data_IF_388588084408
#
_entry.id   IF_388588084408
#
_cell.length_a   1.000
_cell.length_b   1.000
_cell.length_c   1.000
_cell.angle_alpha   90.00
_cell.angle_beta   90.00
_cell.angle_gamma   90.00
#
_symmetry.space_group_name_H-M   'P 1'
#
loop_
_entity.id
_entity.type
_entity.pdbx_description
1 polymer ?
#
# COMPACT_ATOMS: atom_id res chain seq x y z
N UNK A 1 5.63 0.29 22.05
CA UNK A 1 5.00 -0.80 21.34
C UNK A 1 4.33 -0.74 21.37
N UNK A 2 2.69 -0.49 20.40
CA UNK A 2 1.27 -0.62 20.80
C UNK A 2 1.64 -2.40 20.79
N UNK A 3 0.63 -2.17 21.66
CA UNK A 3 -0.06 -3.65 22.21
C UNK A 3 -1.37 -4.34 20.90
N UNK A 4 -1.07 -5.30 20.07
CA UNK A 4 -1.91 -6.07 19.17
C UNK A 4 -3.16 -6.06 19.97
N UNK A 5 -4.37 -6.12 20.04
CA UNK A 5 -5.22 -7.25 20.45
C UNK A 5 -4.96 -8.74 20.26
N UNK A 6 -5.42 -9.55 20.78
CA UNK A 6 -5.34 -10.93 20.62
C UNK A 6 -5.97 -11.32 19.22
N UNK A 7 -6.88 -10.38 18.81
CA UNK A 7 -7.51 -10.76 17.34
C UNK A 7 -6.50 -10.09 15.87
N UNK A 8 -5.80 -9.35 16.64
CA UNK A 8 -4.86 -8.94 15.31
C UNK A 8 -3.79 -9.38 15.75
N UNK A 9 -3.31 -10.37 16.35
CA UNK A 9 -2.36 -11.39 16.35
C UNK A 9 -2.18 -12.46 15.19
N UNK A 10 -3.63 -12.94 14.90
CA UNK A 10 -3.59 -14.25 14.12
C UNK A 10 -3.87 -13.62 12.82
N UNK A 11 -4.54 -12.21 12.16
CA UNK A 11 -4.68 -11.51 10.79
C UNK A 11 -3.37 -11.16 10.27
N UNK A 12 -3.15 -11.20 8.97
CA UNK A 12 -2.44 -10.74 8.31
C UNK A 12 -3.03 -9.26 7.75
N UNK A 13 -1.69 -8.08 7.87
CA UNK A 13 -2.31 -6.71 7.45
C UNK A 13 -1.74 -6.53 5.97
N UNK A 14 -2.06 -6.31 4.96
CA UNK A 14 -1.42 -6.22 3.70
C UNK A 14 -2.10 -4.85 3.27
N UNK A 15 -0.95 -4.42 3.04
CA UNK A 15 -1.06 -2.73 2.60
C UNK A 15 -0.73 -2.89 0.45
N UNK A 16 -1.94 -2.44 -0.18
CA UNK A 16 -2.10 -2.80 -1.32
C UNK A 16 -2.25 -1.48 -2.39
N UNK A 17 -2.65 -1.98 -3.37
CA UNK A 17 -2.79 -0.85 -4.61
C UNK A 17 -2.07 -1.03 -5.73
N UNK A 18 -2.43 -0.31 -6.83
CA UNK A 18 -1.27 -0.23 -8.16
C UNK A 18 0.33 0.63 -8.02
N UNK A 19 1.12 -0.13 -8.64
CA UNK A 19 2.35 0.47 -8.12
C UNK A 19 2.32 2.22 -8.36
N UNK A 20 3.05 3.01 -7.65
CA UNK A 20 2.89 4.08 -7.78
C UNK A 20 1.83 5.05 -6.88
N UNK A 21 0.65 4.11 -5.99
CA UNK A 21 -0.45 4.64 -5.68
C UNK A 21 -0.32 5.12 -4.04
N UNK A 22 0.70 5.25 -3.71
CA UNK A 22 1.57 5.40 -2.50
C UNK A 22 1.31 4.32 -1.06
N UNK A 23 1.54 3.25 -1.76
CA UNK A 23 1.50 1.97 -0.79
C UNK A 23 2.93 1.99 0.40
N UNK A 24 3.71 3.09 -0.30
CA UNK A 24 5.23 2.97 0.45
C UNK A 24 4.82 4.24 1.74
N UNK A 25 4.34 5.19 1.33
CA UNK A 25 3.65 6.02 2.58
C UNK A 25 2.88 5.24 3.41
N UNK A 26 1.76 4.45 3.03
CA UNK A 26 1.35 4.00 4.00
C UNK A 26 2.03 2.74 5.00
N UNK A 27 3.08 2.27 4.40
CA UNK A 27 3.49 1.50 5.27
C UNK A 27 5.07 1.84 6.41
N UNK A 28 5.37 3.85 6.02
CA UNK A 28 5.66 4.01 6.95
C UNK A 28 4.79 4.93 8.41
N UNK A 29 3.23 5.46 7.78
CA UNK A 29 2.32 5.54 8.50
C UNK A 29 1.89 4.19 9.44
N UNK A 30 1.73 2.92 9.29
CA UNK A 30 1.79 1.42 10.01
C UNK A 30 3.21 1.73 10.94
N UNK A 31 4.49 1.85 10.48
CA UNK A 31 5.86 1.84 10.87
C UNK A 31 5.85 2.89 12.15
N UNK A 32 5.22 4.19 12.02
CA UNK A 32 4.94 5.12 12.96
C UNK A 32 3.90 4.95 13.85
N UNK A 33 2.48 3.74 13.41
CA UNK A 33 1.97 3.57 14.35
C UNK A 33 2.46 2.50 15.10
N UNK A 34 3.26 2.01 15.06
CA UNK A 34 4.27 0.71 16.08
C UNK A 34 3.64 -0.57 15.79
N UNK A 35 2.89 -0.17 14.02
CA UNK A 35 2.56 -1.94 13.69
C UNK A 35 3.95 -2.54 13.33
N UNK A 36 4.26 -3.86 13.47
CA UNK A 36 5.30 -4.65 13.22
C UNK A 36 5.18 -4.86 11.50
N UNK A 37 6.18 -4.84 10.73
CA UNK A 37 6.12 -4.66 9.29
C UNK A 37 6.86 -6.58 9.22
N UNK A 38 6.87 -6.50 7.85
CA UNK A 38 7.37 -7.45 7.08
C UNK A 38 7.81 -7.59 5.91
N UNK A 39 9.48 -7.35 6.21
CA UNK A 39 10.21 -6.72 5.03
C UNK A 39 11.65 -7.20 5.35
N UNK A 40 12.21 -7.30 4.03
CA UNK A 40 13.63 -7.95 4.37
C UNK A 40 14.60 -6.87 4.15
N UNK A 41 14.50 -5.72 4.19
CA UNK A 41 15.25 -4.60 4.39
C UNK A 41 16.50 -4.37 3.14
N UNK A 42 16.35 -5.28 2.12
CA UNK A 42 17.66 -5.49 0.89
C UNK A 42 17.62 -4.28 -0.08
N UNK A 43 16.58 -3.70 -0.19
CA UNK A 43 16.94 -2.49 -1.12
C UNK A 43 16.91 -1.00 0.16
N UNK A 44 17.81 -0.64 -0.34
CA UNK A 44 17.97 0.52 0.31
C UNK A 44 17.26 1.74 -0.61
N UNK A 45 17.39 3.19 0.24
CA UNK A 45 16.62 4.22 -0.16
C UNK A 45 17.47 4.97 -1.35
N UNK A 46 16.43 5.23 -2.16
CA UNK A 46 17.18 5.90 -3.75
C UNK A 46 16.46 7.57 -3.61
N UNK A 47 16.51 8.11 -5.04
CA UNK A 47 16.46 9.37 -5.19
C UNK A 47 14.46 9.30 -5.49
N UNK A 48 14.18 8.18 -5.43
CA UNK A 48 12.71 7.74 -6.39
C UNK A 48 11.61 7.85 -4.74
N UNK A 49 12.39 6.73 -4.14
CA UNK A 49 12.31 6.74 -2.34
C UNK A 49 13.22 6.97 -1.32
N UNK A 50 12.99 7.88 -0.98
CA UNK A 50 14.66 8.67 -0.01
C UNK A 50 13.95 7.99 1.31
N UNK A 51 12.66 7.13 1.56
CA UNK A 51 12.87 6.37 2.88
C UNK A 51 12.98 4.53 2.49
N UNK A 52 13.61 4.36 1.66
CA UNK A 52 13.30 3.27 1.82
C UNK A 52 11.96 2.19 0.88
N UNK A 53 12.41 0.75 0.73
CA UNK A 53 11.24 0.27 -0.11
C UNK A 53 11.04 -0.69 1.13
N UNK A 54 10.00 -0.55 1.46
CA UNK A 54 9.13 -1.92 2.37
C UNK A 54 8.60 -3.29 1.61
N UNK A 55 9.99 -3.52 0.97
CA UNK A 55 9.61 -4.67 0.18
C UNK A 55 9.85 -6.12 0.95
N UNK A 56 9.04 -7.08 0.62
CA UNK A 56 9.63 -8.87 0.74
C UNK A 56 9.80 -9.08 -0.38
N UNK A 57 10.80 -9.89 -0.71
CA UNK A 57 11.12 -9.86 -2.06
C UNK A 57 10.09 -11.20 -2.23
N UNK A 58 9.86 -12.34 -1.37
CA UNK A 58 9.16 -13.26 -1.27
C UNK A 58 7.72 -13.12 -2.19
N UNK A 59 6.74 -12.22 -1.94
CA UNK A 59 5.76 -11.22 -2.45
C UNK A 59 5.93 -11.65 -4.30
N UNK A 60 7.33 -11.56 -4.25
CA UNK A 60 7.30 -11.11 -5.94
C UNK A 60 6.76 -13.00 -6.86
N UNK A 61 7.05 -13.98 -5.71
CA UNK A 61 7.13 -15.27 -5.95
C UNK A 61 5.72 -15.78 -5.44
N UNK A 62 4.83 -15.02 -5.27
CA UNK A 62 3.36 -15.28 -4.50
C UNK A 62 2.34 -16.27 -5.16
N UNK A 63 2.08 -16.36 -6.28
CA UNK A 63 1.56 -17.32 -6.85
C UNK A 63 2.28 -18.32 -6.74
N UNK A 64 3.67 -19.15 -7.09
CA UNK A 64 4.08 -20.36 -6.27
C UNK A 64 4.64 -20.26 -5.41
N UNK A 65 4.79 -19.53 -4.16
CA UNK A 65 5.14 -19.73 -2.31
C UNK A 65 4.62 -19.06 -1.74
N UNK A 66 3.72 -19.29 -0.77
CA UNK A 66 2.66 -18.67 -0.16
C UNK A 66 3.46 -18.84 1.05
N UNK A 67 3.92 -19.98 1.82
CA UNK A 67 4.47 -20.22 3.04
C UNK A 67 4.70 -19.41 3.59
N UNK A 68 5.55 -18.35 3.23
CA UNK A 68 5.69 -16.88 3.79
C UNK A 68 4.83 -16.71 4.54
N UNK A 69 4.03 -16.27 3.99
CA UNK A 69 2.77 -15.55 4.77
C UNK A 69 2.40 -16.20 6.41
N UNK A 70 2.63 -17.10 6.92
CA UNK A 70 2.83 -17.43 8.26
C UNK A 70 3.60 -16.72 9.35
N UNK A 71 4.72 -15.82 8.38
CA UNK A 71 5.31 -15.36 9.03
C UNK A 71 4.95 -13.54 9.53
N UNK A 72 4.00 -13.48 8.70
CA UNK A 72 3.19 -11.98 8.22
C UNK A 72 2.29 -11.89 9.21
N UNK A 73 1.33 -12.59 10.05
CA UNK A 73 0.66 -12.66 11.21
C UNK A 73 0.97 -11.93 12.31
N UNK A 74 -0.12 -10.77 12.22
CA UNK A 74 0.37 -9.48 13.35
C UNK A 74 1.66 -9.07 12.94
N UNK A 75 1.66 -9.16 11.55
CA UNK A 75 2.47 -7.66 10.87
C UNK A 75 1.39 -7.18 9.45
N UNK A 76 2.25 -6.02 9.01
CA UNK A 76 1.71 -6.10 7.69
C UNK A 76 2.85 -5.91 7.15
N UNK A 77 2.55 -6.70 5.41
CA UNK A 77 3.26 -6.66 4.43
C UNK A 77 2.77 -5.72 3.04
N UNK A 78 3.44 -5.10 2.12
CA UNK A 78 3.01 -4.54 1.33
C UNK A 78 3.37 -5.56 -0.12
N UNK A 79 1.75 -5.69 -0.66
CA UNK A 79 1.74 -6.73 -1.59
C UNK A 79 1.30 -5.98 -2.61
N UNK A 80 1.07 -5.53 -4.03
CA UNK A 80 0.83 -4.90 -5.34
C UNK A 80 -0.74 -5.81 -5.84
N UNK A 81 -1.50 -4.76 -5.37
CA UNK A 81 -3.10 -5.04 -6.39
C UNK A 81 -3.02 -6.96 -7.07
N UNK A 82 -2.23 -6.95 -8.06
CA UNK A 82 -2.59 -7.52 -9.18
C UNK A 82 -2.06 -9.18 -8.53
N UNK A 83 -0.88 -9.26 -7.19
CA UNK A 83 -1.44 -10.24 -6.46
C UNK A 83 -2.08 -10.76 -5.61
N UNK A 84 -2.99 -9.95 -4.98
CA UNK A 84 -4.19 -10.27 -4.21
C UNK A 84 -4.71 -11.41 -4.97
N UNK A 85 -5.05 -11.86 -5.98
CA UNK A 85 -5.47 -12.85 -6.43
C UNK A 85 -4.71 -14.38 -5.56
N UNK A 86 -3.73 -14.21 -5.16
CA UNK A 86 -2.85 -15.42 -4.99
C UNK A 86 -2.80 -15.76 -3.17
N UNK A 87 -3.60 -14.47 -2.62
CA UNK A 87 -3.62 -14.71 -1.20
C UNK A 87 -4.36 -15.95 -1.21
N UNK A 88 -3.93 -17.00 0.00
CA UNK A 88 -4.78 -18.20 0.08
C UNK A 88 -5.70 -18.10 1.26
N UNK A 89 -6.62 -18.91 1.09
CA UNK A 89 -8.04 -17.85 1.57
C UNK A 89 -7.89 -18.88 3.56
N UNK A 90 -7.06 -19.41 3.62
CA UNK A 90 -6.21 -19.81 5.12
C UNK A 90 -6.45 -19.24 5.90
N UNK A 91 -5.96 -17.58 5.24
CA UNK A 91 -5.47 -16.59 6.81
C UNK A 91 -7.07 -15.60 6.32
N UNK A 92 -7.13 -15.23 7.53
CA UNK A 92 -7.42 -13.86 7.46
C UNK A 92 -6.90 -12.16 7.83
N UNK A 93 -7.63 -11.74 6.54
CA UNK A 93 -6.83 -10.16 6.12
C UNK A 93 -7.81 -9.07 6.28
N UNK A 94 -7.18 -8.04 6.85
CA UNK A 94 -7.09 -6.53 6.40
C UNK A 94 -6.29 -5.86 5.90
N UNK A 95 -7.19 -5.33 4.50
CA UNK A 95 -6.08 -5.27 3.16
C UNK A 95 -6.61 -3.30 3.30
N UNK A 96 -5.74 -2.66 3.62
CA UNK A 96 -5.67 -1.33 3.20
C UNK A 96 -5.44 -1.05 1.61
N UNK A 97 -5.99 -0.68 0.65
CA UNK A 97 -6.38 -0.56 -0.18
C UNK A 97 -5.87 0.88 -0.78
N UNK A 98 -4.76 1.11 -1.71
CA UNK A 98 -4.40 2.72 -1.46
C UNK A 98 -4.92 3.28 -3.24
N UNK A 99 -5.80 3.92 -2.71
CA UNK A 99 -5.98 4.87 -4.44
C UNK A 99 -5.99 6.22 -4.66
N UNK A 100 -5.51 6.69 -5.31
CA UNK A 100 -4.79 7.66 -6.14
C UNK A 100 -5.25 7.63 -7.85
N UNK A 101 -5.45 9.14 -7.60
CA UNK A 101 -5.52 9.51 -8.97
C UNK A 101 -4.51 8.91 -10.49
N UNK A 102 -5.37 8.29 -11.64
CA UNK A 102 -4.77 7.48 -12.15
C UNK A 102 -3.78 8.37 -13.07
N UNK A 103 -3.76 9.63 -13.40
CA UNK A 103 -3.18 10.70 -14.36
C UNK A 103 -1.77 10.73 -13.21
N UNK A 104 -1.99 10.72 -11.96
CA UNK A 104 -0.58 10.73 -11.32
C UNK A 104 0.23 9.75 -10.91
N UNK A 105 -0.69 8.63 -10.81
CA UNK A 105 0.34 7.20 -10.64
C UNK A 105 0.75 7.50 -12.20
N UNK A 106 0.25 7.25 -13.14
CA UNK A 106 1.40 7.37 -14.62
C UNK A 106 2.38 8.29 -14.53
N UNK A 107 2.24 9.93 -14.57
CA UNK A 107 3.09 10.71 -14.38
C UNK A 107 4.31 10.59 -13.02
N UNK A 108 3.93 9.77 -12.34
CA UNK A 108 4.71 9.20 -11.26
C UNK A 108 5.69 7.76 -11.51
N UNK A 109 4.83 7.06 -12.32
CA UNK A 109 5.69 6.10 -13.12
C UNK A 109 6.69 6.12 -14.25
N UNK A 110 5.89 7.42 -15.20
CA UNK A 110 7.25 8.25 -16.28
C UNK A 110 8.38 8.60 -15.92
N UNK A 111 8.29 9.58 -14.60
CA UNK A 111 9.45 10.08 -13.89
C UNK A 111 10.16 9.01 -13.25
N UNK A 112 10.16 8.39 -12.54
CA UNK A 112 10.98 7.25 -12.12
C UNK A 112 11.32 6.33 -13.44
N UNK A 113 10.95 6.16 -14.10
CA UNK A 113 11.60 5.50 -15.34
C UNK A 113 12.73 6.53 -16.33
N UNK A 114 12.40 7.89 -16.51
CA UNK A 114 12.79 8.54 -16.95
C UNK A 114 14.22 8.69 -16.10
N UNK A 115 14.19 8.61 -14.63
CA UNK A 115 15.25 8.95 -13.71
C UNK A 115 16.19 7.32 -13.97
N UNK A 116 15.65 6.59 -14.37
CA UNK A 116 16.55 5.00 -14.64
C UNK A 116 17.06 5.04 -16.37
N UNK A 117 16.57 6.70 -17.17
CA UNK A 117 17.16 6.07 -18.40
C UNK A 117 16.32 5.07 -19.27
N UNK A 118 15.21 5.11 -18.49
CA UNK A 118 13.72 4.05 -19.50
C UNK A 118 12.80 4.84 -19.84
N UNK A 119 12.26 4.63 -20.82
CA UNK A 119 10.69 5.02 -20.91
C UNK A 119 9.58 4.10 -20.91
N UNK A 120 8.13 4.11 -20.92
CA UNK A 120 7.27 3.31 -20.85
C UNK A 120 7.34 2.88 -22.40
N UNK A 121 6.81 1.84 -22.38
CA UNK A 121 6.78 0.96 -23.40
C UNK A 121 5.25 1.13 -24.35
N UNK A 122 4.54 1.36 -23.10
CA UNK A 122 3.04 1.51 -23.24
C UNK A 122 2.11 3.00 -23.56
N UNK A 123 1.62 3.42 -24.58
CA UNK A 123 1.29 4.76 -24.12
C UNK A 123 0.66 5.38 -22.93
N UNK A 124 0.35 6.55 -22.53
CA UNK A 124 -0.11 7.01 -21.00
C UNK A 124 -1.55 6.49 -20.91
N UNK A 125 -2.70 6.44 -22.09
CA UNK A 125 -4.26 6.44 -22.43
C UNK A 125 -4.29 5.26 -21.99
N UNK A 126 -3.28 4.12 -22.98
CA UNK A 126 -3.46 2.28 -22.88
C UNK A 126 -3.43 2.07 -21.11
N UNK A 127 -1.88 2.62 -21.06
CA UNK A 127 -1.82 2.61 -19.27
C UNK A 127 -3.11 2.73 -18.57
N UNK A 128 -3.45 3.77 -18.77
CA UNK A 128 -4.66 3.73 -18.20
C UNK A 128 -5.99 3.63 -18.35
N UNK A 129 -6.35 2.68 -19.45
CA UNK A 129 -7.41 2.18 -19.46
C UNK A 129 -7.16 0.59 -18.89
N UNK A 130 -5.98 0.25 -19.09
CA UNK A 130 -5.22 -1.25 -18.13
C UNK A 130 -5.45 -1.05 -16.81
N UNK A 131 -4.94 0.14 -16.17
CA UNK A 131 -4.93 0.38 -14.66
C UNK A 131 -6.75 0.50 -14.43
N UNK A 132 -7.53 1.17 -15.21
CA UNK A 132 -9.07 1.51 -14.59
C UNK A 132 -9.45 -0.58 -14.80
N UNK A 133 -9.55 -1.03 -15.91
CA UNK A 133 -10.00 -2.16 -15.89
C UNK A 133 -10.18 -2.85 -14.45
N UNK A 134 -8.25 -3.60 -14.40
CA UNK A 134 -7.73 -3.71 -13.18
C UNK A 134 -8.39 -3.49 -12.10
N UNK A 135 -8.77 -2.10 -11.75
CA UNK A 135 -8.77 -1.29 -10.50
C UNK A 135 -10.30 -1.76 -10.26
N UNK A 136 -11.33 -2.13 -11.41
CA UNK A 136 -12.82 -2.46 -11.62
C UNK A 136 -12.73 -4.02 -11.17
N UNK A 137 -12.07 -4.62 -11.75
CA UNK A 137 -12.25 -6.26 -12.05
C UNK A 137 -11.70 -6.93 -10.63
N UNK A 138 -10.35 -6.09 -9.76
CA UNK A 138 -10.38 -6.45 -8.31
C UNK A 138 -10.98 -6.14 -7.77
N UNK A 139 -11.47 -4.61 -7.41
CA UNK A 139 -12.62 -4.02 -6.70
C UNK A 139 -13.84 -5.04 -6.42
N UNK A 140 -14.21 -5.33 -7.61
CA UNK A 140 -15.48 -6.72 -7.59
C UNK A 140 -15.41 -7.92 -6.98
N UNK A 141 -13.98 -8.48 -7.61
CA UNK A 141 -13.68 -9.69 -6.73
C UNK A 141 -13.29 -9.50 -5.24
N UNK A 142 -12.99 -8.27 -4.85
CA UNK A 142 -12.57 -8.06 -3.51
C UNK A 142 -14.10 -8.05 -2.52
N UNK A 143 -15.09 -7.88 -3.10
CA UNK A 143 -15.95 -7.92 -2.43
C UNK A 143 -16.33 -9.40 -2.12
N UNK A 144 -15.93 -10.23 -3.36
CA UNK A 144 -16.93 -11.79 -2.77
C UNK A 144 -15.64 -12.80 -2.15
N UNK A 145 -14.83 -11.87 -1.24
CA UNK A 145 -14.19 -12.71 -0.14
C UNK A 145 -13.99 -12.47 1.38
N UNK A 146 -14.33 -13.43 1.57
CA UNK A 146 -15.06 -13.84 2.78
C UNK A 146 -14.06 -13.49 3.66
N UNK A 147 -12.61 -14.15 3.53
CA UNK A 147 -11.67 -13.33 4.78
C UNK A 147 -10.81 -12.18 4.50
N UNK A 148 -11.50 -11.72 3.78
CA UNK A 148 -10.61 -10.39 3.63
C UNK A 148 -11.34 -9.13 3.95
N UNK A 149 -11.24 -8.15 4.84
CA UNK A 149 -11.98 -7.20 5.24
C UNK A 149 -10.83 -5.78 4.22
N UNK A 150 -11.68 -5.02 3.68
CA UNK A 150 -10.70 -4.07 2.89
C UNK A 150 -11.30 -2.50 3.42
N UNK A 151 -10.29 -1.97 3.67
CA UNK A 151 -10.44 -0.15 3.70
C UNK A 151 -9.68 0.28 2.74
N UNK A 152 -10.62 1.13 1.66
CA UNK A 152 -10.25 2.19 0.51
C UNK A 152 -9.51 3.29 1.45
N UNK A 153 -8.39 3.50 1.10
CA UNK A 153 -7.65 5.06 1.56
C UNK A 153 -7.39 5.83 0.52
N UNK A 154 -7.36 7.11 0.62
CA UNK A 154 -7.28 8.12 -0.48
C UNK A 154 -5.93 8.65 -0.11
N UNK A 155 -4.95 8.59 -1.43
CA UNK A 155 -3.84 9.06 -1.36
C UNK A 155 -3.80 10.20 -1.10
N UNK A 156 -4.81 11.59 -1.64
CA UNK A 156 -4.50 12.68 -1.58
C UNK A 156 -5.01 12.80 0.00
N UNK A 157 -6.10 12.47 0.03
CA UNK A 157 -6.81 12.52 1.93
C UNK A 157 -5.69 12.87 2.79
N UNK A 158 -4.94 11.69 2.90
CA UNK A 158 -3.20 11.59 3.36
C UNK A 158 -2.55 12.91 4.04
N UNK A 159 -2.95 13.57 2.82
CA UNK A 159 -2.52 14.68 3.29
C UNK A 159 -3.51 15.87 3.55
N UNK A 160 -4.85 16.32 2.87
CA UNK A 160 -5.58 17.21 2.81
C UNK A 160 -6.16 16.96 4.57
N UNK A 161 -6.41 15.48 4.99
CA UNK A 161 -7.33 15.53 5.95
C UNK A 161 -6.59 14.14 6.98
N UNK A 162 -5.36 15.07 7.02
CA UNK A 162 -4.33 13.55 7.83
C UNK A 162 -5.44 12.45 9.38
N UNK A 163 -5.96 13.59 9.66
CA UNK A 163 -6.51 13.62 11.29
C UNK A 163 -7.95 12.46 10.93
N UNK A 164 -8.52 12.55 10.07
CA UNK A 164 -9.81 12.23 9.29
C UNK A 164 -9.20 10.79 8.90
N UNK A 165 -8.58 10.60 7.87
CA UNK A 165 -7.99 9.12 7.61
C UNK A 165 -7.18 8.59 8.18
N UNK A 166 -6.30 8.84 9.22
CA UNK A 166 -5.95 8.38 10.34
C UNK A 166 -7.11 7.80 11.61
N UNK A 167 -8.03 8.34 12.06
CA UNK A 167 -8.41 7.77 12.70
C UNK A 167 -9.43 6.41 12.18
N UNK A 168 -9.98 6.83 10.74
CA UNK A 168 -10.88 5.58 10.11
C UNK A 168 -9.26 4.59 10.35
N UNK A 169 -8.26 4.68 9.71
CA UNK A 169 -7.27 3.41 9.96
C UNK A 169 -7.11 2.98 10.84
N UNK A 170 -7.12 3.94 12.17
CA UNK A 170 -7.28 3.03 13.37
C UNK A 170 -8.14 2.69 13.69
N UNK A 171 -9.37 2.51 13.64
CA UNK A 171 -10.73 2.40 13.57
C UNK A 171 -10.45 0.58 12.56
N UNK A 172 -10.38 1.37 12.26
CA UNK A 172 -10.32 -0.10 10.97
C UNK A 172 -9.35 -1.49 11.72
N UNK A 173 -8.17 -0.59 11.90
CA UNK A 173 -7.02 -1.89 11.99
C UNK A 173 -7.35 -2.45 13.75
N UNK A 174 -8.23 -1.88 14.54
CA UNK A 174 -8.47 -1.65 16.00
C UNK A 174 -7.09 -1.41 16.83
N UNK A 175 -6.32 -0.51 16.25
CA UNK A 175 -4.72 -0.17 17.14
C UNK A 175 -4.64 1.08 17.13
N UNK A 176 -4.82 1.98 18.42
CA UNK A 176 -4.87 2.88 18.85
C UNK A 176 -3.18 3.67 18.40
N UNK A 177 -3.91 4.40 17.15
CA UNK A 177 -2.80 5.51 16.46
C UNK A 177 -2.41 6.46 17.53
N UNK A 178 -0.60 6.81 17.90
CA UNK A 178 -0.20 8.21 17.80
C UNK A 178 -0.73 9.28 16.79
N UNK A 179 -1.38 9.84 16.67
CA UNK A 179 -1.39 11.10 15.42
C UNK A 179 -0.74 11.84 15.17
N UNK A 180 -0.25 12.42 16.09
CA UNK A 180 1.03 12.96 15.94
C UNK A 180 2.22 12.82 15.82
N UNK A 181 2.60 11.67 16.05
CA UNK A 181 3.74 10.80 15.72
C UNK A 181 3.87 10.54 14.60
N UNK A 182 2.93 9.64 13.49
CA UNK A 182 1.96 9.84 12.71
C UNK A 182 2.05 10.64 11.55
N UNK A 183 1.54 12.07 11.81
CA UNK A 183 1.57 13.29 11.16
C UNK A 183 3.40 13.87 10.18
N UNK A 184 4.17 13.17 11.40
CA UNK A 184 5.37 13.97 10.79
C UNK A 184 6.12 12.73 9.82
N UNK A 185 5.56 11.48 9.44
CA UNK A 185 5.81 11.40 8.24
C UNK A 185 5.00 11.80 7.13
N UNK A 186 3.95 11.98 7.20
CA UNK A 186 3.22 12.78 6.20
C UNK A 186 3.70 13.85 5.93
N UNK A 187 4.29 14.15 5.06
CA UNK A 187 5.37 15.16 4.40
C UNK A 187 5.12 15.27 2.99
N UNK A 188 4.31 17.04 3.14
CA UNK A 188 3.76 17.41 1.46
C UNK A 188 4.58 17.49 0.47
N UNK A 189 5.82 17.49 0.81
CA UNK A 189 7.23 17.39 0.05
C UNK A 189 7.47 16.52 -0.41
N UNK A 190 7.04 15.79 -0.16
CA UNK A 190 6.87 14.23 -1.01
C UNK A 190 5.98 13.54 -1.85
N UNK A 191 4.71 15.02 -1.79
CA UNK A 191 3.79 14.42 -2.69
C UNK A 191 4.24 15.16 -4.02
N UNK A 192 5.25 14.79 -4.99
CA UNK A 192 6.03 15.49 -5.75
C UNK A 192 5.23 15.71 -7.05
N UNK A 193 3.96 15.10 -7.35
CA UNK A 193 3.56 14.49 -8.36
C UNK A 193 2.07 14.81 -8.38
N UNK A 194 1.49 16.01 -8.16
CA UNK A 194 0.00 16.42 -7.93
C UNK A 194 -0.39 16.97 -9.51
N UNK A 195 -1.29 16.73 -9.59
CA UNK A 195 -2.05 17.22 -11.22
C UNK A 195 -3.28 18.01 -10.05
N UNK A 196 -2.70 19.35 -10.40
CA UNK A 196 -4.05 20.07 -10.24
C UNK A 196 -4.73 20.54 -11.01
N UNK A 197 -5.86 19.70 -11.03
CA UNK A 197 -7.39 19.77 -11.79
C UNK A 197 -7.51 20.79 -12.38
N UNK A 198 -7.36 21.32 -13.75
CA UNK A 198 -8.62 22.11 -14.34
C UNK A 198 -9.78 22.22 -13.69
#
# INVERSE_FOLDING_TARGET
MVALTKKNKDLIIVVSGLPRSGTSLMMQILQAAGVPLLVDNVRQSDVNNPRGYFEYQAVKNLKNDNQWLKYAKGKAVKIISHLLYHLPAEFQYKVIFMNRNLDEIIASQNRMLKNVGKVSEIDDDTLKRHYAAHLFDIGRWLTHQKNMEVRQINFHHLFEKPQTELAILSDFLNIAFNTKQIQQVIQPELYRTKITGH
#
